data_IF_618526080731
#
_entry.id   IF_618526080731
#
_cell.length_a   1.000
_cell.length_b   1.000
_cell.length_c   1.000
_cell.angle_alpha   90.00
_cell.angle_beta   90.00
_cell.angle_gamma   90.00
#
_symmetry.space_group_name_H-M   'P 1'
#
loop_
_entity.id
_entity.type
_entity.pdbx_description
1 polymer ?
#
# COMPACT_ATOMS: atom_id res chain seq x y z
N UNK A 1 14.63 -7.08 -2.04
CA UNK A 1 13.32 -8.12 -2.62
C UNK A 1 12.62 -7.15 -2.20
N UNK A 2 11.73 -6.52 -3.31
CA UNK A 2 10.44 -6.06 -2.65
C UNK A 2 9.16 -6.29 -3.36
N UNK A 3 8.88 -7.62 -2.94
CA UNK A 3 7.79 -8.17 -3.45
C UNK A 3 6.47 -7.51 -3.16
N UNK A 4 5.78 -6.99 -4.39
CA UNK A 4 4.43 -6.17 -3.94
C UNK A 4 3.09 -6.71 -3.73
N UNK A 5 3.54 -8.42 -3.45
CA UNK A 5 2.71 -9.23 -2.79
C UNK A 5 1.52 -9.21 -1.87
N UNK A 6 2.13 -8.35 -0.90
CA UNK A 6 1.05 -7.83 0.31
C UNK A 6 0.19 -6.66 -0.57
N UNK A 7 0.55 -6.27 -1.15
CA UNK A 7 -0.26 -4.99 -1.73
C UNK A 7 -1.19 -5.75 -3.06
N UNK A 8 -1.50 -7.16 -3.36
CA UNK A 8 -2.10 -7.62 -4.39
C UNK A 8 -2.91 -8.56 -4.10
N UNK A 9 -3.16 -8.75 -2.29
CA UNK A 9 -4.11 -9.88 -2.20
C UNK A 9 -4.40 -9.66 -0.50
N UNK A 10 -3.78 -8.09 -0.56
CA UNK A 10 -4.42 -8.27 1.28
C UNK A 10 -4.58 -6.70 1.47
N UNK A 11 -5.80 -6.35 2.44
CA UNK A 11 -5.28 -4.77 2.73
C UNK A 11 -4.19 -4.17 3.53
N UNK A 12 -3.48 -3.95 2.87
CA UNK A 12 -2.30 -3.45 3.89
C UNK A 12 -2.55 -1.84 4.46
N UNK A 13 -2.66 -2.39 6.06
CA UNK A 13 -2.99 -0.67 6.93
C UNK A 13 -2.16 -0.60 7.56
N UNK A 14 -2.06 0.79 7.99
CA UNK A 14 -0.89 1.35 8.53
C UNK A 14 -1.12 2.08 9.57
N UNK A 15 -0.53 2.44 10.67
CA UNK A 15 -0.64 4.13 11.22
C UNK A 15 -0.37 5.59 10.43
N UNK A 16 -1.47 6.33 10.93
CA UNK A 16 -1.15 7.74 9.49
C UNK A 16 0.46 8.10 9.49
N UNK A 17 0.78 8.21 10.71
CA UNK A 17 2.32 9.00 11.04
C UNK A 17 3.43 8.02 10.08
N UNK A 18 3.27 6.71 9.89
CA UNK A 18 3.69 5.88 9.03
C UNK A 18 4.06 6.47 7.67
N UNK A 19 3.46 7.62 7.33
CA UNK A 19 3.27 8.14 5.38
C UNK A 19 4.54 9.16 5.97
N UNK A 20 4.91 9.50 4.74
CA UNK A 20 5.76 10.67 4.65
C UNK A 20 5.48 11.73 4.62
N UNK A 21 4.39 12.16 4.65
CA UNK A 21 3.30 13.27 4.81
C UNK A 21 3.84 13.71 6.49
N UNK A 22 4.27 12.87 7.34
CA UNK A 22 4.23 12.76 8.90
C UNK A 22 6.02 12.43 9.05
N UNK A 23 6.17 11.41 9.73
CA UNK A 23 7.69 10.99 10.18
C UNK A 23 8.03 9.58 9.76
N UNK A 24 7.51 9.03 8.63
CA UNK A 24 7.40 7.88 8.26
C UNK A 24 8.17 7.65 6.85
N UNK A 25 7.77 6.80 6.03
CA UNK A 25 8.46 6.69 4.88
C UNK A 25 7.53 5.86 4.01
N UNK A 26 6.04 5.65 4.13
CA UNK A 26 5.11 5.19 2.78
C UNK A 26 4.60 6.39 2.50
N UNK A 27 4.84 6.50 0.90
CA UNK A 27 4.22 7.86 0.18
C UNK A 27 2.78 7.92 0.19
N UNK A 28 2.19 9.26 1.08
CA UNK A 28 0.69 9.60 1.81
C UNK A 28 0.09 9.57 0.74
N UNK A 29 0.64 9.75 -0.52
CA UNK A 29 0.00 9.81 -2.08
C UNK A 29 -0.43 8.42 -2.86
N UNK A 30 -0.13 7.76 -1.95
CA UNK A 30 -0.57 6.15 -2.61
C UNK A 30 -1.57 5.20 -1.73
N UNK A 31 -1.85 6.47 -0.64
CA UNK A 31 -2.52 5.62 0.76
C UNK A 31 -3.89 6.22 0.38
N UNK A 32 -4.97 5.51 1.18
CA UNK A 32 -6.21 5.98 1.67
C UNK A 32 -6.43 6.18 2.69
N UNK A 33 -7.32 7.07 4.30
CA UNK A 33 -7.39 6.69 4.70
C UNK A 33 -8.80 5.78 5.51
N UNK A 34 -8.45 5.22 6.12
CA UNK A 34 -9.29 4.11 6.80
C UNK A 34 -10.19 4.84 8.22
N UNK A 35 -9.32 5.42 9.08
CA UNK A 35 -10.14 5.87 10.28
C UNK A 35 -8.86 6.94 10.46
N UNK A 36 -9.15 7.86 11.57
CA UNK A 36 -8.20 9.02 11.83
C UNK A 36 -6.85 9.10 11.89
N UNK A 37 -6.85 7.35 12.49
CA UNK A 37 -5.16 6.83 12.90
C UNK A 37 -4.77 5.90 12.08
N UNK A 38 -5.33 5.31 11.02
CA UNK A 38 -4.86 4.12 10.14
C UNK A 38 -5.55 4.79 8.66
N UNK A 39 -4.55 4.69 7.97
CA UNK A 39 -4.32 4.48 6.55
C UNK A 39 -4.29 3.31 5.77
N UNK A 40 -4.65 3.01 4.83
CA UNK A 40 -4.41 1.79 3.54
C UNK A 40 -3.74 1.98 2.46
N UNK A 41 -2.82 1.15 1.72
CA UNK A 41 -2.52 1.41 0.76
C UNK A 41 -3.72 1.68 -0.60
N UNK A 42 -3.63 2.67 -1.20
CA UNK A 42 -5.23 2.81 -2.13
C UNK A 42 -5.10 1.92 -2.90
N UNK A 43 -6.34 1.22 -3.10
CA UNK A 43 -6.71 -0.24 -3.83
C UNK A 43 -7.04 -1.30 -3.61
N UNK A 44 -6.21 -1.10 -1.93
CA UNK A 44 -6.70 -2.44 -1.10
C UNK A 44 -7.90 -2.35 -0.10
N UNK A 45 -8.56 -0.94 0.01
CA UNK A 45 -10.01 -1.22 1.07
C UNK A 45 -10.78 -1.65 0.29
N UNK A 46 -11.37 -2.24 -0.87
CA UNK A 46 -12.14 -3.62 -1.18
C UNK A 46 -11.81 -4.56 -0.83
N UNK A 47 -12.74 -5.49 0.22
CA UNK A 47 -12.48 -6.68 0.50
C UNK A 47 -12.57 -7.57 -0.65
N UNK A 48 -13.36 -7.97 -1.23
CA UNK A 48 -13.32 -8.90 -2.71
C UNK A 48 -11.89 -8.59 -3.72
N UNK A 49 -11.07 -7.78 -4.15
CA UNK A 49 -9.87 -7.61 -4.78
C UNK A 49 -9.28 -6.66 -4.40
N UNK A 50 -8.53 -6.46 -3.80
CA UNK A 50 -7.81 -5.42 -3.13
C UNK A 50 -6.33 -5.51 -4.10
N UNK A 51 -6.18 -4.09 -4.98
CA UNK A 51 -5.35 -4.43 -6.14
C UNK A 51 -4.52 -2.94 -5.96
N UNK A 52 -3.40 -2.57 -5.02
CA UNK A 52 -2.63 -1.62 -5.23
C UNK A 52 -2.77 -0.59 -6.29
N UNK A 53 -2.76 0.72 -6.14
CA UNK A 53 -2.23 1.34 -7.21
C UNK A 53 -0.59 2.03 -7.89
N UNK A 54 0.17 1.15 -6.47
CA UNK A 54 0.89 1.10 -6.90
C UNK A 54 2.55 0.03 -7.21
N UNK A 55 1.44 -0.96 -7.20
CA UNK A 55 1.87 -2.28 -7.97
C UNK A 55 2.25 -2.18 -9.64
N UNK A 56 3.72 -2.59 -9.80
CA UNK A 56 3.82 -3.01 -10.95
C UNK A 56 4.25 -4.51 -11.13
N UNK A 57 4.09 -5.31 -12.09
CA UNK A 57 4.18 -6.35 -12.75
C UNK A 57 3.57 -7.18 -11.76
N UNK A 58 3.65 -8.39 -11.89
CA UNK A 58 2.78 -9.90 -11.77
C UNK A 58 4.06 -10.01 -10.09
N UNK A 59 2.61 -10.39 -8.78
CA UNK A 59 3.50 -10.89 -7.72
C UNK A 59 4.40 -12.61 -7.67
N UNK A 60 5.40 -12.43 -7.44
CA UNK A 60 6.09 -13.76 -7.67
C UNK A 60 6.97 -13.61 -8.75
N UNK A 61 6.41 -12.65 -9.68
CA UNK A 61 7.44 -12.62 -10.82
C UNK A 61 8.40 -11.28 -11.07
N UNK A 62 7.44 -10.36 -11.27
CA UNK A 62 8.57 -9.25 -10.92
C UNK A 62 7.53 -8.36 -10.38
N UNK A 63 7.01 -8.26 -9.30
CA UNK A 63 6.01 -7.66 -8.76
C UNK A 63 6.89 -6.48 -7.62
N UNK A 64 7.11 -5.49 -7.95
CA UNK A 64 7.44 -4.30 -7.71
C UNK A 64 6.40 -3.15 -6.84
N UNK A 65 7.17 -2.41 -5.86
CA UNK A 65 6.22 -1.18 -5.61
C UNK A 65 6.78 0.05 -6.13
N UNK A 66 5.98 0.66 -6.81
CA UNK A 66 6.75 2.43 -7.27
C UNK A 66 7.96 3.13 -6.41
N UNK A 67 7.93 2.53 -5.29
CA UNK A 67 8.64 3.68 -4.05
C UNK A 67 9.55 2.87 -3.44
N UNK A 68 9.69 1.79 -3.57
CA UNK A 68 10.68 0.77 -3.19
C UNK A 68 12.18 1.04 -4.22
#
# INVERSE_FOLDING_TARGET
MTCGACCAYFRVSFYWAEGDDASGRVPASLTEPVTPFLRCMAGTKPKNKPHCKALIGTPGENGQLRYL
#
